data_IF_722334702208
#
_entry.id   IF_722334702208
#
_cell.length_a   1.000
_cell.length_b   1.000
_cell.length_c   1.000
_cell.angle_alpha   90.00
_cell.angle_beta   90.00
_cell.angle_gamma   90.00
#
_symmetry.space_group_name_H-M   'P 1'
#
loop_
_entity.id
_entity.type
_entity.pdbx_description
1 polymer ?
#
# COMPACT_ATOMS: atom_id res chain seq x y z
N UNK A 1 -42.18 71.43 -12.89
CA UNK A 1 -41.02 72.07 -12.03
C UNK A 1 -41.52 72.11 -10.34
N UNK A 2 -41.59 71.12 -9.69
CA UNK A 2 -41.18 71.19 -8.36
C UNK A 2 -41.60 69.84 -7.50
N UNK A 3 -40.36 69.97 -6.86
CA UNK A 3 -40.33 68.61 -6.24
C UNK A 3 -40.99 68.29 -5.02
N UNK A 4 -42.07 67.42 -4.50
CA UNK A 4 -42.47 67.20 -2.96
C UNK A 4 -41.82 65.59 -2.38
N UNK A 5 -41.31 65.98 -1.57
CA UNK A 5 -40.62 65.01 -0.42
C UNK A 5 -41.24 63.55 -0.46
N UNK A 6 -40.77 62.47 0.05
CA UNK A 6 -41.25 61.03 0.42
C UNK A 6 -39.82 61.50 1.99
N UNK A 7 -40.78 61.26 2.83
CA UNK A 7 -40.61 61.25 4.33
C UNK A 7 -39.81 60.01 4.46
N UNK A 8 -38.86 59.60 5.18
CA UNK A 8 -38.00 58.79 6.12
C UNK A 8 -39.17 57.12 6.67
N UNK A 9 -38.18 56.08 6.53
CA UNK A 9 -38.48 55.38 8.00
C UNK A 9 -37.24 54.60 8.01
N UNK A 10 -36.47 54.60 8.99
CA UNK A 10 -35.39 53.94 9.51
C UNK A 10 -35.82 52.54 10.23
N UNK A 11 -35.19 51.56 9.78
CA UNK A 11 -35.06 50.36 10.57
C UNK A 11 -34.42 49.76 10.88
N UNK A 12 -33.99 49.38 12.24
CA UNK A 12 -33.10 49.19 13.30
C UNK A 12 -32.22 48.41 13.03
N UNK A 13 -30.78 48.22 13.12
CA UNK A 13 -30.40 47.14 13.79
C UNK A 13 -30.48 46.26 14.53
N UNK A 14 -30.44 45.06 14.00
CA UNK A 14 -30.39 43.82 15.63
C UNK A 14 -29.77 42.35 14.77
N UNK A 15 -28.58 42.39 15.38
CA UNK A 15 -27.68 41.07 15.00
C UNK A 15 -28.55 40.21 15.57
N UNK A 16 -29.08 38.72 14.83
CA UNK A 16 -29.43 37.47 15.69
C UNK A 16 -28.12 36.89 15.37
N UNK A 17 -27.71 35.79 16.96
CA UNK A 17 -26.84 35.09 17.20
C UNK A 17 -26.90 33.64 16.48
N UNK A 18 -25.31 33.38 16.00
CA UNK A 18 -25.88 31.59 15.37
C UNK A 18 -25.67 30.69 16.01
N UNK A 19 -26.78 30.54 15.88
CA UNK A 19 -27.41 29.03 17.10
C UNK A 19 -26.42 28.17 16.70
N UNK A 20 -25.71 27.39 17.44
CA UNK A 20 -24.51 26.37 17.65
C UNK A 20 -25.77 25.23 17.71
N UNK A 21 -25.33 24.56 16.14
CA UNK A 21 -24.99 22.75 16.11
C UNK A 21 -23.97 22.39 16.32
N UNK A 22 -23.95 21.88 16.47
CA UNK A 22 -24.26 20.40 17.31
C UNK A 22 -23.40 19.26 17.19
N UNK A 23 -22.99 19.03 17.95
CA UNK A 23 -22.14 17.36 18.63
C UNK A 23 -21.45 16.21 17.22
N UNK A 24 -20.46 16.08 16.45
CA UNK A 24 -20.07 15.26 16.09
C UNK A 24 -20.22 13.98 16.93
N UNK A 25 -20.97 12.75 17.00
CA UNK A 25 -20.72 12.10 17.52
C UNK A 25 -20.20 11.20 17.06
N UNK A 26 -18.60 10.66 17.85
CA UNK A 26 -18.03 9.88 17.75
C UNK A 26 -18.32 8.86 17.88
N UNK A 27 -18.52 8.16 17.05
CA UNK A 27 -19.21 6.59 17.03
C UNK A 27 -17.59 6.34 16.97
N UNK A 28 -17.43 5.24 18.13
CA UNK A 28 -16.53 4.86 19.18
C UNK A 28 -16.80 3.11 18.86
N UNK A 29 -16.06 2.66 17.37
CA UNK A 29 -16.26 1.02 17.16
C UNK A 29 -15.62 0.91 18.67
N UNK A 30 -15.85 -0.51 19.04
CA UNK A 30 -16.06 -1.08 19.99
C UNK A 30 -14.62 -1.93 19.60
N UNK A 31 -13.79 -2.35 20.11
CA UNK A 31 -12.61 -2.74 19.77
C UNK A 31 -13.18 -4.50 20.05
N UNK A 32 -12.97 -5.70 20.12
CA UNK A 32 -13.43 -6.75 20.64
C UNK A 32 -12.09 -7.03 21.28
N UNK A 33 -12.61 -7.32 22.77
CA UNK A 33 -12.21 -7.90 23.57
C UNK A 33 -11.38 -9.04 23.37
N UNK A 34 -9.91 -9.23 23.45
CA UNK A 34 -9.38 -10.39 23.41
C UNK A 34 -9.64 -11.49 24.62
N UNK A 35 -10.62 -12.44 24.44
CA UNK A 35 -10.67 -13.36 24.91
C UNK A 35 -10.01 -14.24 25.25
N UNK A 36 -9.66 -14.37 26.44
CA UNK A 36 -8.13 -15.65 26.76
C UNK A 36 -8.89 -16.66 26.44
N UNK A 37 -8.71 -17.45 25.53
CA UNK A 37 -8.98 -18.51 25.66
C UNK A 37 -7.50 -19.61 26.17
N UNK A 38 -7.90 -20.49 27.37
CA UNK A 38 -6.83 -21.50 27.31
C UNK A 38 -6.73 -22.54 26.64
N UNK A 39 -5.73 -23.33 26.84
CA UNK A 39 -5.56 -24.78 26.81
C UNK A 39 -4.87 -25.21 25.28
N UNK A 40 -3.33 -25.26 25.44
CA UNK A 40 -2.78 -26.65 25.12
C UNK A 40 -2.99 -27.29 23.47
N UNK A 41 -2.76 -26.97 22.70
CA UNK A 41 -2.27 -27.45 21.53
C UNK A 41 -1.73 -26.79 20.35
N UNK A 42 -0.45 -27.52 19.71
CA UNK A 42 0.41 -27.01 18.89
C UNK A 42 -0.51 -26.11 17.69
N UNK A 43 -0.53 -24.84 18.23
CA UNK A 43 -0.55 -23.73 17.00
C UNK A 43 -0.55 -23.40 16.13
N UNK A 44 -0.90 -24.31 14.74
CA UNK A 44 -0.06 -24.13 13.49
C UNK A 44 -0.02 -22.81 13.08
N UNK A 45 0.68 -21.87 13.31
CA UNK A 45 0.76 -20.30 13.35
C UNK A 45 1.16 -19.70 12.12
N UNK A 46 1.07 -20.60 11.21
CA UNK A 46 2.21 -19.68 9.68
C UNK A 46 1.64 -20.92 9.00
N UNK A 47 0.57 -20.64 7.85
CA UNK A 47 0.04 -20.95 6.25
C UNK A 47 1.60 -20.36 5.55
N UNK A 48 2.09 -21.37 4.86
CA UNK A 48 2.86 -20.85 4.21
C UNK A 48 2.64 -21.36 2.63
N UNK A 49 2.47 -19.90 1.64
CA UNK A 49 2.34 -20.49 0.39
C UNK A 49 3.52 -19.39 -0.71
N UNK A 50 3.27 -20.71 -1.69
CA UNK A 50 4.37 -19.88 -2.78
C UNK A 50 5.60 -19.62 -2.03
N UNK A 51 5.93 -19.56 -1.29
CA UNK A 51 7.15 -19.78 -0.89
C UNK A 51 7.54 -18.37 0.32
N UNK A 52 6.24 -18.03 0.97
CA UNK A 52 6.37 -16.55 1.80
C UNK A 52 5.13 -17.07 2.27
N UNK A 53 5.36 -16.84 4.23
CA UNK A 53 4.32 -16.72 4.80
C UNK A 53 3.14 -16.00 5.03
N UNK A 54 2.42 -16.10 4.91
CA UNK A 54 0.56 -15.22 5.18
C UNK A 54 0.52 -14.84 6.31
N UNK A 55 -0.27 -13.72 6.39
CA UNK A 55 -0.56 -13.29 7.64
C UNK A 55 -2.50 -14.45 7.72
N UNK A 56 -2.23 -14.74 8.96
CA UNK A 56 -3.36 -15.71 9.34
C UNK A 56 -4.70 -14.89 9.19
N UNK A 57 -5.09 -13.71 10.14
CA UNK A 57 -5.62 -12.66 9.97
C UNK A 57 -6.67 -11.64 9.44
N UNK A 58 -6.66 -12.57 8.69
CA UNK A 58 -7.22 -11.34 6.85
C UNK A 58 -7.69 -12.20 6.40
N UNK A 59 -8.83 -11.83 5.16
CA UNK A 59 -9.34 -12.56 3.99
C UNK A 59 -8.13 -12.88 3.55
N UNK A 60 -8.71 -14.46 2.81
CA UNK A 60 -8.09 -15.07 1.76
C UNK A 60 -7.31 -14.06 0.96
N UNK A 61 -8.39 -13.42 0.11
CA UNK A 61 -8.03 -12.47 -1.53
C UNK A 61 -7.04 -11.04 -0.96
N UNK A 62 -6.63 -10.56 0.19
CA UNK A 62 -5.93 -9.75 0.86
C UNK A 62 -4.68 -10.43 0.82
N UNK A 63 -4.99 -11.31 1.76
CA UNK A 63 -3.67 -12.94 2.37
C UNK A 63 -2.99 -12.88 1.03
N UNK A 64 -3.15 -13.54 -0.03
CA UNK A 64 -2.75 -13.76 -1.09
C UNK A 64 -1.69 -12.60 -2.34
N UNK A 65 -2.10 -11.33 -1.22
CA UNK A 65 -1.53 -10.18 -2.03
C UNK A 65 -0.23 -10.21 -1.92
N UNK A 66 0.09 -10.80 -0.40
CA UNK A 66 1.57 -10.44 -0.09
C UNK A 66 2.63 -11.39 -0.85
N UNK A 67 2.09 -12.43 -1.51
CA UNK A 67 2.76 -12.87 -2.36
C UNK A 67 3.21 -11.87 -3.70
N UNK A 68 4.81 -11.62 -3.39
CA UNK A 68 5.26 -11.00 -4.76
C UNK A 68 4.64 -11.18 -6.09
N UNK A 69 3.68 -10.90 -7.36
CA UNK A 69 3.33 -11.42 -8.34
C UNK A 69 1.85 -11.81 -8.22
N UNK A 70 0.90 -11.76 -7.23
CA UNK A 70 0.02 -11.84 -6.61
C UNK A 70 -0.71 -10.56 -6.78
N UNK A 71 -1.77 -9.78 -7.45
CA UNK A 71 -2.26 -8.85 -7.41
C UNK A 71 -3.53 -8.92 -7.16
N UNK A 72 -4.58 -7.88 -6.64
CA UNK A 72 -6.50 -8.36 -6.50
C UNK A 72 -6.63 -8.78 -7.95
N UNK A 73 -6.65 -8.46 -9.60
CA UNK A 73 -6.67 -9.21 -10.30
C UNK A 73 -6.50 -10.89 -10.03
N UNK A 74 -5.58 -11.44 -9.48
CA UNK A 74 -4.69 -12.55 -9.59
C UNK A 74 -5.32 -13.34 -8.56
N UNK A 75 -5.51 -12.67 -7.49
CA UNK A 75 -6.26 -13.20 -6.17
C UNK A 75 -7.47 -13.34 -5.91
N UNK A 76 -8.33 -12.73 -6.76
CA UNK A 76 -9.89 -12.82 -7.00
C UNK A 76 -9.96 -13.67 -8.32
N UNK A 77 -9.27 -14.05 -9.17
CA UNK A 77 -8.93 -14.78 -10.50
C UNK A 77 -9.15 -16.31 -9.74
N UNK A 78 -8.16 -16.44 -8.76
CA UNK A 78 -7.81 -17.85 -7.76
C UNK A 78 -9.12 -18.10 -7.24
N UNK A 79 -9.62 -16.94 -6.60
CA UNK A 79 -10.70 -17.59 -5.65
C UNK A 79 -11.79 -18.11 -6.34
N UNK A 80 -12.45 -17.52 -7.27
CA UNK A 80 -13.16 -18.02 -8.70
C UNK A 80 -13.36 -19.34 -9.14
N UNK A 81 -11.45 -19.63 -9.41
CA UNK A 81 -11.64 -20.69 -10.18
C UNK A 81 -11.53 -21.89 -9.35
N UNK A 82 -11.22 -21.81 -7.85
CA UNK A 82 -11.51 -22.51 -6.26
C UNK A 82 -12.87 -23.05 -6.53
N UNK A 83 -13.91 -21.80 -6.80
CA UNK A 83 -15.36 -21.36 -5.79
C UNK A 83 -15.09 -21.33 -4.65
N UNK A 84 -13.99 -20.66 -4.18
CA UNK A 84 -14.19 -20.25 -2.75
C UNK A 84 -14.56 -18.98 -2.13
N UNK A 85 -15.24 -19.21 -1.12
CA UNK A 85 -15.56 -18.30 -0.17
C UNK A 85 -15.15 -17.02 0.11
N UNK A 86 -14.72 -15.97 0.48
CA UNK A 86 -14.45 -15.10 0.88
C UNK A 86 -14.09 -15.28 2.49
N UNK A 87 -13.49 -16.36 3.12
CA UNK A 87 -13.05 -16.74 4.26
C UNK A 87 -12.11 -16.31 4.77
N UNK A 88 -12.00 -15.98 6.42
CA UNK A 88 -10.64 -15.86 7.30
C UNK A 88 -9.69 -16.87 6.97
N UNK A 89 -8.16 -16.23 6.50
CA UNK A 89 -7.14 -17.43 6.60
C UNK A 89 -6.98 -18.30 7.76
N UNK A 90 -7.14 -17.97 9.19
CA UNK A 90 -7.49 -18.96 9.90
C UNK A 90 -8.39 -20.45 9.98
N UNK A 91 -9.63 -19.89 9.24
CA UNK A 91 -10.60 -20.53 8.65
C UNK A 91 -10.33 -21.77 7.29
N UNK A 92 -9.44 -21.98 7.05
CA UNK A 92 -9.47 -22.57 5.86
C UNK A 92 -8.98 -23.96 6.54
N UNK A 93 -9.55 -24.86 5.84
CA UNK A 93 -9.21 -26.61 6.22
C UNK A 93 -7.81 -26.61 5.00
N UNK A 94 -7.43 -27.74 5.78
CA UNK A 94 -6.03 -28.08 4.93
C UNK A 94 -6.01 -29.36 3.75
N UNK A 95 -7.27 -29.52 3.41
CA UNK A 95 -7.52 -29.62 1.50
C UNK A 95 -7.75 -28.74 0.98
N UNK A 96 -8.40 -27.20 1.32
CA UNK A 96 -8.24 -25.81 1.12
C UNK A 96 -7.13 -25.18 0.73
N UNK A 97 -5.77 -25.81 1.78
CA UNK A 97 -4.58 -25.42 1.68
C UNK A 97 -4.05 -25.55 0.50
N UNK A 98 -3.99 -27.06 0.57
CA UNK A 98 -2.98 -27.62 -0.44
C UNK A 98 -3.96 -27.35 -2.18
N UNK A 99 -4.81 -27.66 -2.24
CA UNK A 99 -5.42 -26.79 -3.62
C UNK A 99 -5.33 -25.59 -3.77
N UNK A 100 -5.25 -24.43 -2.89
CA UNK A 100 -4.38 -23.04 -3.37
C UNK A 100 -3.05 -23.23 -3.41
N UNK A 101 -2.29 -24.11 -2.67
CA UNK A 101 -0.56 -24.60 -3.29
C UNK A 101 -0.55 -24.56 -4.37
N UNK A 102 -1.10 -25.67 -4.92
CA UNK A 102 -1.58 -26.20 -6.20
C UNK A 102 -1.92 -24.91 -7.41
N UNK A 103 -2.69 -24.09 -7.41
CA UNK A 103 -3.42 -23.07 -7.91
C UNK A 103 -1.71 -21.75 -7.82
N UNK A 104 -1.72 -21.77 -6.92
CA UNK A 104 -0.67 -20.34 -7.14
C UNK A 104 0.37 -20.80 -7.98
N UNK A 105 1.08 -22.20 -7.59
CA UNK A 105 1.98 -22.56 -8.33
C UNK A 105 1.82 -22.62 -9.34
N UNK A 106 1.10 -22.11 -10.29
CA UNK A 106 1.06 -21.99 -12.21
C UNK A 106 1.66 -20.68 -11.88
N UNK A 107 1.26 -19.93 -11.30
CA UNK A 107 1.51 -18.46 -11.57
C UNK A 107 2.98 -17.99 -11.15
N UNK A 108 3.93 -17.89 -11.80
CA UNK A 108 5.49 -16.83 -11.74
C UNK A 108 5.58 -16.29 -10.34
N UNK A 109 5.89 -16.54 -9.60
CA UNK A 109 5.72 -16.05 -8.23
C UNK A 109 7.72 -15.51 -7.87
N UNK A 110 7.48 -14.21 -6.82
CA UNK A 110 8.85 -13.73 -6.90
C UNK A 110 10.09 -14.06 -6.79
N UNK A 111 10.77 -15.03 -7.08
CA UNK A 111 12.38 -15.19 -7.55
C UNK A 111 12.12 -15.19 -8.92
N UNK A 112 11.39 -15.81 -9.52
CA UNK A 112 11.14 -15.77 -11.04
C UNK A 112 10.71 -14.88 -11.72
N UNK A 113 9.75 -14.29 -10.97
CA UNK A 113 9.73 -12.61 -11.79
C UNK A 113 10.82 -11.47 -11.16
N UNK A 114 11.36 -11.59 -10.13
CA UNK A 114 12.38 -10.52 -10.18
C UNK A 114 13.68 -11.26 -10.81
N UNK A 115 13.95 -12.53 -11.21
CA UNK A 115 14.68 -12.82 -12.30
C UNK A 115 14.21 -12.64 -13.72
N UNK A 116 13.12 -12.63 -13.96
CA UNK A 116 12.79 -12.56 -15.12
C UNK A 116 13.06 -10.92 -15.85
N UNK A 117 12.83 -9.84 -14.56
CA UNK A 117 12.69 -8.45 -15.04
C UNK A 117 13.85 -7.82 -14.16
N UNK A 118 14.92 -8.65 -13.54
CA UNK A 118 16.34 -8.42 -13.93
C UNK A 118 16.91 -8.47 -14.77
N UNK A 119 16.96 -9.93 -15.73
CA UNK A 119 17.07 -10.32 -17.32
C UNK A 119 16.77 -9.18 -18.01
N UNK A 120 15.57 -9.11 -17.90
CA UNK A 120 15.22 -7.86 -19.15
C UNK A 120 15.58 -6.79 -18.60
N UNK A 121 16.11 -5.94 -18.06
CA UNK A 121 16.54 -4.83 -17.69
C UNK A 121 18.51 -5.15 -17.43
N UNK A 122 18.59 -6.04 -17.66
CA UNK A 122 20.23 -6.14 -17.71
C UNK A 122 20.62 -6.33 -19.24
N UNK A 123 19.49 -6.91 -19.79
CA UNK A 123 19.55 -6.50 -21.53
C UNK A 123 19.24 -5.58 -22.12
N UNK A 124 18.80 -4.63 -21.50
CA UNK A 124 18.10 -3.29 -21.96
C UNK A 124 19.49 -2.38 -21.90
N UNK A 125 20.73 -2.64 -20.70
CA UNK A 125 21.84 -2.23 -20.15
C UNK A 125 22.65 -2.65 -21.43
N UNK A 126 22.57 -3.81 -22.00
CA UNK A 126 23.97 -4.35 -22.46
C UNK A 126 23.62 -3.97 -23.90
N UNK A 127 21.77 -3.67 -24.63
CA UNK A 127 22.00 -3.39 -26.11
C UNK A 127 22.22 -1.65 -25.90
N UNK A 128 22.49 -0.80 -24.97
CA UNK A 128 23.29 0.26 -24.71
C UNK A 128 22.11 1.13 -25.80
N UNK A 129 20.60 0.63 -25.58
CA UNK A 129 19.08 1.62 -25.90
C UNK A 129 19.41 3.01 -24.68
N UNK A 130 18.52 3.56 -25.52
CA UNK A 130 18.23 5.24 -24.44
C UNK A 130 17.91 4.48 -23.00
N UNK A 131 16.60 3.70 -22.60
CA UNK A 131 16.09 3.12 -21.66
C UNK A 131 17.42 2.23 -21.18
N UNK A 132 18.03 1.53 -21.53
CA UNK A 132 19.22 1.26 -20.94
C UNK A 132 20.20 2.45 -20.47
N UNK A 133 20.40 3.24 -21.06
CA UNK A 133 21.40 4.14 -20.86
C UNK A 133 20.84 5.00 -19.02
N UNK A 134 19.83 5.38 -18.92
CA UNK A 134 18.63 5.93 -18.40
C UNK A 134 18.46 5.16 -16.84
N UNK A 135 18.15 3.40 -17.12
CA UNK A 135 18.19 2.63 -15.91
C UNK A 135 19.80 2.63 -15.82
N UNK A 136 20.85 2.77 -16.21
CA UNK A 136 22.19 2.47 -15.73
C UNK A 136 22.87 4.35 -14.77
N UNK A 137 22.03 4.98 -15.60
CA UNK A 137 21.99 6.28 -14.75
C UNK A 137 21.14 6.91 -13.57
N UNK A 138 19.75 5.88 -13.05
CA UNK A 138 19.09 6.13 -12.23
C UNK A 138 18.23 6.99 -12.55
N UNK A 139 18.08 7.34 -13.86
CA UNK A 139 16.95 8.41 -13.77
C UNK A 139 15.44 7.86 -14.79
N UNK A 140 14.32 8.44 -14.60
CA UNK A 140 12.97 7.94 -15.43
C UNK A 140 13.55 7.50 -16.95
N UNK A 141 12.56 6.80 -17.48
CA UNK A 141 12.67 6.33 -19.11
C UNK A 141 11.73 6.71 -19.50
N UNK A 142 10.04 6.81 -18.87
CA UNK A 142 8.72 6.84 -19.55
C UNK A 142 8.83 8.63 -20.21
N UNK A 143 10.08 9.12 -20.32
CA UNK A 143 9.85 10.62 -21.18
C UNK A 143 9.44 11.90 -19.91
N UNK A 144 9.77 11.57 -18.61
CA UNK A 144 9.55 12.36 -17.67
C UNK A 144 10.33 13.58 -17.65
N UNK A 145 10.57 14.62 -17.29
CA UNK A 145 11.52 15.37 -17.00
C UNK A 145 12.34 15.35 -15.56
N UNK A 146 13.31 15.54 -15.86
CA UNK A 146 14.64 15.10 -15.08
C UNK A 146 14.85 16.36 -13.98
N UNK A 147 14.71 17.68 -14.67
CA UNK A 147 15.03 18.90 -13.68
C UNK A 147 14.41 19.16 -12.24
N UNK A 148 13.35 18.70 -12.29
CA UNK A 148 12.13 18.91 -11.42
C UNK A 148 12.14 17.84 -10.29
N UNK A 149 11.31 17.06 -11.13
CA UNK A 149 10.36 15.84 -9.87
C UNK A 149 10.90 14.40 -10.46
N UNK A 150 11.86 13.43 -9.60
CA UNK A 150 12.14 12.40 -9.99
C UNK A 150 13.13 11.73 -8.50
N UNK A 151 12.48 12.23 -8.02
CA UNK A 151 13.28 11.86 -6.36
C UNK A 151 13.16 10.10 -5.81
N UNK A 152 11.78 9.48 -6.11
CA UNK A 152 11.60 8.23 -6.09
C UNK A 152 12.75 7.45 -6.70
N UNK A 153 13.13 7.94 -8.01
CA UNK A 153 13.86 7.39 -8.67
C UNK A 153 15.67 7.70 -8.37
N UNK A 154 16.14 8.73 -7.93
CA UNK A 154 16.81 9.49 -7.79
C UNK A 154 17.54 9.09 -6.47
N UNK A 155 16.99 8.81 -5.45
CA UNK A 155 17.10 8.54 -4.35
C UNK A 155 16.92 10.00 -3.15
N UNK A 156 17.50 9.92 -2.11
CA UNK A 156 16.85 10.94 -1.05
C UNK A 156 18.50 11.65 -1.56
N UNK A 157 18.04 13.46 -0.83
CA UNK A 157 19.30 13.98 -0.87
C UNK A 157 20.54 13.82 -0.29
N UNK A 158 21.63 13.45 -0.28
CA UNK A 158 22.62 13.61 0.44
C UNK A 158 22.52 14.91 1.19
N UNK A 159 22.73 14.56 2.30
CA UNK A 159 22.70 16.35 3.02
C UNK A 159 24.14 16.08 3.16
N UNK A 160 24.71 17.72 2.89
CA UNK A 160 26.16 18.15 2.79
C UNK A 160 26.56 17.68 4.50
N UNK A 161 25.84 17.44 5.63
CA UNK A 161 26.60 17.50 7.09
C UNK A 161 27.31 16.07 7.66
N UNK A 162 27.89 15.57 7.04
CA UNK A 162 28.54 14.56 7.75
C UNK A 162 30.01 15.02 7.15
N UNK A 163 30.75 16.18 7.45
CA UNK A 163 31.80 16.26 7.32
C UNK A 163 32.72 15.47 8.63
N UNK A 164 33.67 14.61 8.30
CA UNK A 164 34.09 13.77 8.95
C UNK A 164 34.91 14.30 9.92
N UNK A 165 34.28 13.47 11.32
CA UNK A 165 35.00 13.45 12.68
C UNK A 165 37.06 12.82 12.57
N UNK A 166 37.99 13.44 12.39
CA UNK A 166 39.55 12.37 12.35
C UNK A 166 39.04 11.99 13.27
N UNK A 167 39.59 10.27 13.25
CA UNK A 167 40.00 9.59 14.28
C UNK A 167 40.73 9.48 14.97
N UNK A 168 41.00 9.93 15.96
CA UNK A 168 42.08 9.78 17.02
C UNK A 168 42.92 8.78 16.82
N UNK A 169 44.56 8.68 16.51
CA UNK A 169 45.20 7.46 16.86
C UNK A 169 45.83 7.61 18.26
N UNK A 170 45.30 6.54 18.83
CA UNK A 170 45.68 6.25 20.63
C UNK A 170 47.41 5.40 20.18
N UNK A 171 48.31 5.47 20.53
CA UNK A 171 49.41 4.69 20.65
C UNK A 171 49.91 3.57 21.98
#
# INVERSE_FOLDING_TARGET
>A
MATLSMVSVPIATSSLPLSARGRSSSVSFPTPKKGIIGHGGLRIECIRIGGVEIPNHKRVEYSLQYIHGIGRSRSRQILLDLNFENKVTKDLSEEEVITLRKEVTKYMIEGDLKRFNRVAIERLKEIRCYRGIRHKLGLPVRGQRTKNNCRTLKGRRASVAKKKSPASQEE
#
